data_IF_720507429821
#
_entry.id   IF_720507429821
#
_cell.length_a   1.000
_cell.length_b   1.000
_cell.length_c   1.000
_cell.angle_alpha   90.00
_cell.angle_beta   90.00
_cell.angle_gamma   90.00
#
_symmetry.space_group_name_H-M   'P 1'
#
loop_
_entity.id
_entity.type
_entity.pdbx_description
1 polymer ?
#
# COMPACT_ATOMS: atom_id res chain seq x y z
N UNK A 1 -11.95 -9.84 -5.92
CA UNK A 1 -12.20 -9.75 -4.34
C UNK A 1 -12.47 -8.41 -4.26
N UNK A 2 -13.03 -8.06 -4.92
CA UNK A 2 -13.42 -6.07 -4.76
C UNK A 2 -13.41 -5.55 -3.18
N UNK A 3 -14.03 -6.38 -2.57
CA UNK A 3 -14.48 -5.83 -1.09
C UNK A 3 -13.24 -6.03 -0.01
N UNK A 4 -12.29 -6.99 -0.38
CA UNK A 4 -11.24 -7.61 0.39
C UNK A 4 -9.83 -6.58 -0.11
N UNK A 5 -10.01 -6.07 -1.17
CA UNK A 5 -8.99 -5.67 -1.68
C UNK A 5 -8.91 -3.81 -1.17
N UNK A 6 -10.15 -3.41 -0.96
CA UNK A 6 -10.70 -2.18 -0.73
C UNK A 6 -10.19 -2.27 0.96
N UNK A 7 -10.90 -3.24 1.78
CA UNK A 7 -10.73 -3.55 3.37
C UNK A 7 -9.55 -3.27 3.68
N UNK A 8 -8.45 -4.23 2.85
CA UNK A 8 -6.73 -4.28 3.34
C UNK A 8 -6.08 -2.60 3.18
N UNK A 9 -6.88 -2.04 1.52
CA UNK A 9 -6.22 -1.25 1.30
C UNK A 9 -6.45 0.20 2.30
N UNK A 10 -7.62 0.08 2.67
CA UNK A 10 -7.93 1.19 4.16
C UNK A 10 -6.88 0.98 5.19
N UNK A 11 -6.88 -0.18 5.53
CA UNK A 11 -5.69 -0.55 6.69
C UNK A 11 -4.43 -0.33 6.53
N UNK A 12 -3.77 -0.39 5.45
CA UNK A 12 -3.04 0.06 5.03
C UNK A 12 -2.35 1.12 5.15
N UNK A 13 -3.26 2.10 4.26
CA UNK A 13 -2.90 3.54 4.49
C UNK A 13 -3.32 4.15 5.98
N UNK A 14 -3.52 3.62 6.59
CA UNK A 14 -3.99 3.67 7.98
C UNK A 14 -2.55 3.98 8.62
N UNK A 15 -2.08 2.55 8.48
CA UNK A 15 -0.93 2.17 9.45
C UNK A 15 0.59 2.93 8.55
N UNK A 16 0.23 2.97 7.07
CA UNK A 16 1.79 3.26 6.57
C UNK A 16 1.33 4.58 6.71
N UNK A 17 0.61 5.59 6.60
CA UNK A 17 0.42 6.99 6.20
C UNK A 17 -0.10 7.69 7.30
N UNK A 18 -1.15 7.11 8.38
CA UNK A 18 -1.53 7.65 9.61
C UNK A 18 -3.18 7.91 8.84
N UNK A 19 -4.34 8.38 9.74
CA UNK A 19 -5.40 8.47 9.62
C UNK A 19 -5.73 9.81 8.88
N UNK A 20 -5.49 10.14 8.22
CA UNK A 20 -5.64 11.73 7.34
C UNK A 20 -5.76 11.07 5.54
N UNK A 21 -4.95 10.06 4.96
CA UNK A 21 -4.88 9.57 3.66
C UNK A 21 -5.85 8.58 4.22
N UNK A 22 -6.10 7.49 5.06
CA UNK A 22 -7.12 6.62 5.02
C UNK A 22 -8.19 7.08 4.73
N UNK A 23 -9.03 8.06 5.11
CA UNK A 23 -10.35 8.40 4.52
C UNK A 23 -10.38 9.42 3.16
N UNK A 24 -8.89 9.45 2.62
CA UNK A 24 -9.41 9.99 0.95
C UNK A 24 -9.67 9.06 -0.07
N UNK A 25 -10.63 9.26 -0.29
CA UNK A 25 -11.44 7.85 -1.20
C UNK A 25 -11.07 7.98 -2.34
N UNK A 26 -10.11 9.48 -3.04
CA UNK A 26 -9.32 9.39 -4.28
C UNK A 26 -8.42 8.65 -3.93
N UNK A 27 -7.51 8.78 -2.88
CA UNK A 27 -6.66 8.06 -2.74
C UNK A 27 -6.32 6.66 -2.51
N UNK A 28 -7.90 5.58 -1.95
CA UNK A 28 -8.10 4.67 -1.63
C UNK A 28 -8.02 4.10 -3.26
N UNK A 29 -9.54 4.84 -3.91
CA UNK A 29 -9.34 4.01 -5.10
C UNK A 29 -8.59 4.25 -6.18
N UNK A 30 -7.33 5.22 -6.25
CA UNK A 30 -6.27 5.12 -7.18
C UNK A 30 -5.31 4.30 -6.60
N UNK A 31 -5.15 4.11 -5.84
CA UNK A 31 -3.77 2.73 -5.01
C UNK A 31 -4.99 1.37 -4.80
N UNK A 32 -5.94 1.09 -5.08
CA UNK A 32 -6.75 0.00 -5.41
C UNK A 32 -6.26 -0.66 -7.16
N UNK A 33 -6.62 0.44 -7.78
CA UNK A 33 -6.75 0.68 -9.07
C UNK A 33 -4.77 0.55 -9.56
N UNK A 34 -4.31 1.23 -8.99
CA UNK A 34 -2.93 0.91 -9.44
C UNK A 34 -2.58 -0.33 -9.10
N UNK A 35 -2.78 -0.88 -7.61
CA UNK A 35 -2.30 -2.57 -7.38
C UNK A 35 -2.80 -3.50 -8.18
N UNK A 36 -4.14 -3.52 -8.70
CA UNK A 36 -5.01 -4.17 -10.02
C UNK A 36 -3.82 -4.26 -11.15
N UNK A 37 -3.77 -2.99 -11.53
CA UNK A 37 -3.10 -2.54 -12.77
C UNK A 37 -1.89 -3.39 -13.12
N UNK A 38 -1.22 -2.88 -11.54
CA UNK A 38 0.16 -3.74 -11.08
C UNK A 38 0.72 -5.05 -11.56
N UNK A 39 -0.46 -5.72 -11.13
CA UNK A 39 -0.56 -7.29 -11.55
C UNK A 39 -0.40 -7.69 -12.85
N UNK A 40 -1.76 -6.90 -13.75
CA UNK A 40 -1.75 -7.00 -14.68
C UNK A 40 -0.67 -6.98 -15.48
N UNK A 41 -0.08 -5.58 -15.76
CA UNK A 41 1.15 -5.65 -16.38
C UNK A 41 2.27 -6.70 -15.69
N UNK A 42 2.37 -6.52 -14.67
CA UNK A 42 3.94 -7.53 -13.96
C UNK A 42 3.41 -8.95 -14.97
N UNK A 43 2.17 -9.13 -15.20
CA UNK A 43 1.96 -10.82 -15.30
C UNK A 43 2.34 -10.83 -16.92
N UNK A 44 1.65 -10.08 -17.34
CA UNK A 44 1.95 -9.70 -19.20
C UNK A 44 3.63 -9.60 -19.47
N UNK A 45 4.25 -9.41 -18.50
CA UNK A 45 5.70 -8.80 -18.96
C UNK A 45 6.77 -10.00 -18.23
N UNK A 46 6.11 -10.44 -17.11
CA UNK A 46 6.57 -11.89 -16.84
C UNK A 46 6.94 -13.05 -17.56
N UNK A 47 5.34 -13.18 -18.65
CA UNK A 47 5.19 -13.87 -19.88
C UNK A 47 5.77 -13.91 -21.39
N UNK A 48 6.22 -12.70 -21.16
CA UNK A 48 6.57 -12.19 -22.41
C UNK A 48 8.23 -12.48 -22.42
N UNK A 49 8.47 -13.02 -23.98
CA UNK A 49 9.73 -13.67 -23.82
C UNK A 49 10.63 -12.58 -24.16
N UNK A 50 12.00 -12.39 -23.71
CA UNK A 50 12.82 -11.87 -23.57
C UNK A 50 13.33 -11.00 -24.63
N UNK A 51 13.25 -11.53 -25.29
CA UNK A 51 13.17 -10.75 -27.27
C UNK A 51 12.44 -10.08 -27.57
N UNK A 52 10.64 -10.35 -27.50
CA UNK A 52 9.54 -8.87 -27.54
C UNK A 52 9.53 -7.89 -26.19
N UNK A 53 10.65 -7.70 -25.07
CA UNK A 53 10.25 -7.05 -23.93
C UNK A 53 11.01 -5.50 -24.53
N UNK A 54 11.74 -5.16 -25.74
CA UNK A 54 11.65 -3.97 -25.93
C UNK A 54 10.87 -3.66 -26.93
N UNK A 55 9.63 -4.22 -27.29
CA UNK A 55 8.59 -4.19 -28.28
C UNK A 55 7.09 -3.90 -27.35
N UNK A 56 7.15 -4.96 -26.68
CA UNK A 56 5.92 -4.91 -25.31
C UNK A 56 6.05 -3.55 -23.95
N UNK A 57 7.28 -3.09 -24.19
CA UNK A 57 7.70 -2.19 -23.92
C UNK A 57 7.09 -1.01 -24.06
N UNK A 58 6.44 -0.74 -24.97
CA UNK A 58 6.22 0.49 -25.69
C UNK A 58 4.82 0.00 -26.57
N UNK A 59 4.45 -0.96 -26.24
CA UNK A 59 3.00 -1.14 -26.73
C UNK A 59 2.11 -1.56 -25.45
N UNK A 60 2.40 -1.68 -24.00
CA UNK A 60 1.62 -1.81 -23.15
C UNK A 60 1.09 -0.53 -22.69
N UNK A 61 -0.48 -0.08 -23.17
CA UNK A 61 -0.85 0.80 -22.68
C UNK A 61 -0.64 1.29 -20.88
N UNK A 62 -1.04 -0.07 -20.12
CA UNK A 62 -1.07 -0.46 -18.87
C UNK A 62 0.15 0.23 -18.64
N UNK A 63 1.35 0.43 -19.20
CA UNK A 63 2.93 1.50 -18.34
C UNK A 63 2.07 3.04 -18.33
N UNK A 64 1.52 3.57 -19.47
CA UNK A 64 1.08 4.89 -19.18
C UNK A 64 -0.25 5.12 -18.42
N UNK A 65 -1.02 3.83 -18.43
CA UNK A 65 -1.97 3.84 -16.94
C UNK A 65 -1.57 3.87 -15.56
N UNK A 66 -0.32 3.02 -15.24
CA UNK A 66 0.49 3.08 -14.28
C UNK A 66 1.03 4.32 -13.90
N UNK A 67 1.91 5.06 -14.68
CA UNK A 67 2.41 6.36 -14.72
C UNK A 67 1.43 7.23 -14.18
N UNK A 68 0.60 7.55 -14.87
CA UNK A 68 -0.69 8.20 -14.60
C UNK A 68 -1.32 8.33 -13.12
N UNK A 69 -1.47 6.97 -12.29
CA UNK A 69 -1.98 6.65 -11.17
C UNK A 69 -0.88 6.62 -10.43
N UNK A 70 0.36 6.58 -10.29
CA UNK A 70 1.77 6.88 -9.51
C UNK A 70 1.63 8.27 -9.60
N UNK A 71 1.74 8.79 -10.44
CA UNK A 71 1.60 10.77 -10.48
C UNK A 71 0.28 11.15 -9.83
N UNK A 72 -0.64 10.71 -9.72
CA UNK A 72 -2.03 10.86 -8.96
C UNK A 72 -1.68 10.33 -7.51
N UNK A 73 -1.41 9.11 -7.19
CA UNK A 73 -1.07 9.29 -5.65
C UNK A 73 -0.01 9.86 -5.41
N UNK A 74 1.40 10.30 -5.92
CA UNK A 74 2.20 11.21 -5.62
C UNK A 74 1.40 12.43 -5.21
N UNK A 75 1.23 12.88 -6.06
CA UNK A 75 0.27 14.23 -5.88
C UNK A 75 -0.57 14.04 -4.57
N UNK A 76 -1.00 13.31 -4.00
CA UNK A 76 -2.37 13.10 -2.68
C UNK A 76 -1.30 13.31 -2.02
N UNK A 77 0.20 12.21 -2.27
CA UNK A 77 0.93 12.19 -0.93
C UNK A 77 2.06 13.64 -0.39
N UNK A 78 2.31 13.85 -1.87
CA UNK A 78 3.46 15.13 -1.48
C UNK A 78 3.43 16.33 -0.73
N UNK A 79 1.99 16.41 -0.27
CA UNK A 79 2.07 17.80 1.03
C UNK A 79 1.72 16.80 2.12
N UNK A 80 1.37 16.24 2.51
CA UNK A 80 1.65 15.39 3.42
C UNK A 80 3.75 15.01 3.84
N UNK A 81 3.95 14.66 2.69
CA UNK A 81 5.44 14.39 2.97
C UNK A 81 6.20 15.76 3.21
N UNK A 82 5.87 16.63 2.61
CA UNK A 82 6.32 18.21 2.85
C UNK A 82 6.12 18.93 4.38
N UNK A 83 5.04 18.50 4.39
CA UNK A 83 4.56 19.52 5.74
C UNK A 83 5.49 18.50 6.73
N UNK A 84 5.23 17.34 6.82
CA UNK A 84 6.22 16.64 7.92
C UNK A 84 7.59 16.90 7.88
N UNK A 85 8.68 17.35 6.96
CA UNK A 85 9.57 17.80 6.46
C UNK A 85 9.76 19.02 6.86
N UNK A 86 8.88 19.70 6.71
CA UNK A 86 8.87 20.96 7.49
C UNK A 86 8.60 21.12 8.89
N UNK A 87 7.93 19.92 9.60
CA UNK A 87 7.74 20.13 11.14
C UNK A 87 8.61 19.46 11.79
N UNK A 88 9.68 18.12 11.53
CA UNK A 88 10.71 17.77 11.43
C UNK A 88 11.94 19.25 12.04
N UNK A 89 11.62 19.95 10.91
CA UNK A 89 13.31 20.79 10.70
C UNK A 89 12.81 22.10 11.34
N UNK A 90 11.43 22.28 11.83
CA UNK A 90 11.07 23.17 13.18
C UNK A 90 11.06 22.82 14.47
N UNK A 91 12.09 21.54 14.71
CA UNK A 91 12.03 21.01 16.11
C UNK A 91 11.03 21.00 16.75
N UNK A 92 9.84 20.94 15.84
CA UNK A 92 9.23 20.33 16.43
C UNK A 92 8.56 18.84 16.33
N UNK A 93 8.50 17.89 17.54
CA UNK A 93 8.41 16.36 17.53
C UNK A 93 8.67 15.07 16.77
N UNK A 94 9.05 14.28 16.86
CA UNK A 94 9.44 13.29 16.12
C UNK A 94 7.82 13.04 15.49
N UNK A 95 7.81 12.46 14.14
CA UNK A 95 6.78 12.21 13.93
C UNK A 95 5.74 11.07 14.44
N UNK A 96 4.68 10.79 13.62
CA UNK A 96 3.71 9.77 14.18
C UNK A 96 4.77 8.18 13.71
N UNK A 97 5.12 7.66 14.63
CA UNK A 97 5.72 6.16 14.48
C UNK A 97 4.80 5.34 13.59
N UNK A 98 5.34 5.36 12.11
CA UNK A 98 4.63 5.10 11.26
C UNK A 98 5.18 4.72 9.89
N UNK A 99 4.92 4.27 8.42
CA UNK A 99 5.99 3.64 7.89
C UNK A 99 6.61 4.97 6.88
N UNK A 100 6.14 5.77 6.92
CA UNK A 100 6.62 6.72 6.40
C UNK A 100 7.88 7.69 7.22
N UNK A 101 7.73 7.71 8.17
CA UNK A 101 8.91 7.87 9.54
C UNK A 101 10.08 7.03 9.56
N UNK A 102 9.48 5.41 9.63
CA UNK A 102 10.42 4.64 9.46
C UNK A 102 11.42 4.56 8.51
N UNK A 103 10.96 5.05 6.94
CA UNK A 103 11.82 5.53 5.81
C UNK A 103 12.60 6.73 6.28
N UNK A 104 11.67 7.74 6.28
CA UNK A 104 12.69 8.98 6.43
C UNK A 104 14.04 8.89 7.34
N UNK A 105 14.00 7.82 8.74
CA UNK A 105 14.96 7.57 9.50
C UNK A 105 15.74 6.63 8.68
N UNK A 106 15.57 5.42 8.19
CA UNK A 106 16.27 4.87 7.31
C UNK A 106 17.18 5.22 6.03
N UNK A 107 16.32 6.35 5.71
CA UNK A 107 17.18 6.82 4.55
C UNK A 107 18.51 7.82 4.14
N UNK A 108 19.60 7.85 3.46
CA UNK A 108 20.35 8.57 3.57
C UNK A 108 19.78 10.63 4.02
N UNK A 109 21.13 10.95 3.72
CA UNK A 109 20.10 12.76 4.16
C UNK A 109 20.21 13.32 2.51
N UNK A 110 20.27 12.50 1.49
CA UNK A 110 19.83 12.99 0.25
C UNK A 110 18.49 12.54 0.05
N UNK A 111 18.32 11.02 0.14
CA UNK A 111 17.18 10.44 0.06
C UNK A 111 16.07 11.46 1.16
N UNK A 112 16.12 11.85 2.40
CA UNK A 112 15.40 12.36 3.16
C UNK A 112 15.23 13.88 2.52
N UNK A 113 15.64 14.32 1.90
CA UNK A 113 15.47 15.59 1.79
C UNK A 113 14.85 15.67 -0.46
N UNK A 114 14.33 14.31 -0.62
CA UNK A 114 13.72 14.00 -1.57
C UNK A 114 12.28 13.64 -1.26
N UNK A 115 11.43 14.45 -1.07
CA UNK A 115 10.28 14.20 -1.15
C UNK A 115 9.45 13.04 -1.95
N UNK A 116 9.62 13.41 -3.44
CA UNK A 116 9.54 12.07 -4.21
C UNK A 116 10.07 10.82 -4.31
N UNK A 117 11.19 10.57 -3.46
CA UNK A 117 12.00 8.91 -3.40
C UNK A 117 11.15 8.72 -2.30
N UNK A 118 10.86 9.55 -1.03
CA UNK A 118 9.76 8.93 -0.01
C UNK A 118 8.01 8.92 -0.74
N UNK A 119 7.63 9.12 -1.66
CA UNK A 119 6.46 9.21 -1.81
C UNK A 119 6.78 7.72 -2.90
N UNK A 120 7.58 7.67 -3.48
CA UNK A 120 7.54 6.55 -4.46
C UNK A 120 8.30 5.44 -3.57
N UNK A 121 9.00 5.54 -2.61
CA UNK A 121 8.50 3.97 -1.61
C UNK A 121 7.64 3.68 -0.76
N UNK A 122 6.67 4.78 -0.68
CA UNK A 122 5.91 4.62 0.05
C UNK A 122 4.48 3.95 -0.47
N UNK A 123 4.60 4.22 -1.81
CA UNK A 123 3.39 3.74 -3.24
C UNK A 123 3.83 2.29 -3.07
N UNK A 124 5.30 2.38 -2.87
CA UNK A 124 5.90 0.46 -4.00
C UNK A 124 5.25 -0.36 -2.21
N UNK A 125 5.43 0.68 -1.09
CA UNK A 125 5.65 -0.49 0.46
C UNK A 125 3.57 -0.67 0.49
N UNK A 126 3.01 0.75 0.01
CA UNK A 126 1.49 0.11 0.06
C UNK A 126 1.20 -0.91 -0.92
N UNK A 127 1.56 -1.03 -2.42
CA UNK A 127 1.41 -2.16 -3.32
C UNK A 127 1.66 -3.22 -2.68
N UNK A 128 2.83 -3.45 -2.32
CA UNK A 128 3.22 -4.92 -1.84
C UNK A 128 2.42 -5.71 -0.35
N UNK A 129 2.31 -4.64 0.54
CA UNK A 129 1.43 -4.47 1.46
C UNK A 129 -0.38 -5.32 1.49
N UNK A 130 -0.64 -4.42 0.23
CA UNK A 130 -2.39 -4.52 -0.20
C UNK A 130 -2.06 -6.27 -0.75
N UNK A 131 -1.38 -6.21 -1.64
CA UNK A 131 -1.39 -7.44 -2.53
C UNK A 131 -1.46 -8.49 -1.59
N UNK A 132 0.07 -8.31 -0.47
CA UNK A 132 0.03 -9.83 0.02
C UNK A 132 -0.75 -10.04 0.95
N UNK A 133 -1.48 -9.22 1.71
CA UNK A 133 -2.41 -9.13 2.70
C UNK A 133 -4.18 -9.44 1.94
N UNK A 134 -4.16 -9.04 0.88
CA UNK A 134 -5.09 -9.52 0.04
C UNK A 134 -5.13 -10.52 -0.16
N UNK A 135 -4.25 -11.36 -0.25
CA UNK A 135 -4.01 -12.74 -0.90
C UNK A 135 -4.33 -13.82 0.70
N UNK A 136 -3.70 -13.11 1.31
CA UNK A 136 -3.82 -13.74 2.92
C UNK A 136 -5.13 -13.82 3.38
N UNK A 137 -5.75 -12.82 3.28
CA UNK A 137 -7.12 -12.74 3.59
C UNK A 137 -7.98 -13.53 2.97
N UNK A 138 -7.88 -13.54 1.69
CA UNK A 138 -8.91 -13.92 1.01
C UNK A 138 -8.49 -15.61 1.26
N UNK A 139 -7.64 -16.02 1.26
CA UNK A 139 -7.42 -17.82 1.67
C UNK A 139 -7.65 -17.53 2.56
N UNK A 140 -7.50 -17.04 3.72
CA UNK A 140 -7.95 -16.98 5.31
C UNK A 140 -9.90 -17.33 5.50
N UNK A 141 -10.52 -16.24 4.25
CA UNK A 141 -12.26 -16.41 4.25
C UNK A 141 -12.09 -17.83 3.40
N UNK A 142 -11.67 -18.51 2.67
CA UNK A 142 -11.64 -19.48 1.77
C UNK A 142 -11.60 -20.76 2.86
N UNK A 143 -10.75 -20.58 3.51
CA UNK A 143 -10.39 -21.84 4.55
C UNK A 143 -11.32 -21.55 5.87
N UNK A 144 -12.28 -21.11 6.13
CA UNK A 144 -13.09 -20.63 7.10
C UNK A 144 -14.36 -21.34 6.07
N UNK A 145 -14.57 -20.44 5.08
CA UNK A 145 -15.69 -21.17 4.73
C UNK A 145 -15.65 -23.20 4.29
N UNK A 146 -14.73 -23.22 3.79
CA UNK A 146 -14.41 -24.88 3.19
C UNK A 146 -14.10 -25.81 5.17
N UNK A 147 -13.61 -25.02 6.14
CA UNK A 147 -13.42 -25.42 7.16
C UNK A 147 -14.36 -25.09 8.61
N UNK A 148 -15.83 -25.26 8.83
CA UNK A 148 -16.85 -24.73 9.36
C UNK A 148 -16.17 -24.90 11.44
N UNK A 149 -15.36 -25.93 11.24
CA UNK A 149 -14.74 -26.19 12.44
C UNK A 149 -14.21 -25.21 13.09
N UNK A 150 -13.24 -24.12 12.53
CA UNK A 150 -12.10 -23.31 12.93
C UNK A 150 -13.13 -22.43 13.54
N UNK A 151 -14.35 -22.10 13.28
CA UNK A 151 -14.80 -20.58 13.59
C UNK A 151 -15.01 -21.03 15.15
N UNK A 152 -15.19 -21.55 15.58
CA UNK A 152 -15.27 -22.07 17.23
C UNK A 152 -14.53 -21.45 18.17
N UNK A 153 -13.44 -21.84 17.38
CA UNK A 153 -11.87 -21.93 18.10
C UNK A 153 -11.74 -20.34 17.82
N UNK A 154 -11.33 -19.65 16.47
CA UNK A 154 -11.51 -18.44 16.44
C UNK A 154 -12.10 -17.35 16.98
N UNK A 155 -13.43 -17.82 17.01
CA UNK A 155 -14.67 -16.74 18.11
C UNK A 155 -13.98 -16.67 19.58
N UNK A 156 -13.66 -17.48 20.15
CA UNK A 156 -13.01 -18.06 21.45
C UNK A 156 -11.35 -17.48 21.55
N UNK A 157 -10.62 -17.57 20.76
CA UNK A 157 -9.44 -16.52 20.39
C UNK A 157 -9.77 -15.27 20.54
N UNK A 158 -10.52 -14.60 19.62
CA UNK A 158 -11.03 -13.42 19.03
C UNK A 158 -11.37 -12.58 20.55
N UNK A 159 -12.63 -13.52 21.20
CA UNK A 159 -13.35 -13.10 22.69
C UNK A 159 -12.37 -12.71 23.64
N UNK A 160 -11.31 -13.48 23.94
CA UNK A 160 -9.88 -13.36 24.89
C UNK A 160 -9.05 -12.59 24.57
N UNK A 161 -8.36 -12.11 23.18
CA UNK A 161 -8.24 -10.85 23.30
C UNK A 161 -8.39 -9.99 23.50
N UNK A 162 -9.82 -9.61 22.92
CA UNK A 162 -10.73 -8.36 23.23
C UNK A 162 -10.80 -8.25 24.95
N UNK A 163 -10.42 -9.43 25.76
CA UNK A 163 -10.63 -9.17 27.46
C UNK A 163 -9.53 -8.85 27.83
N UNK A 164 -8.16 -9.33 27.34
CA UNK A 164 -7.28 -8.92 27.80
C UNK A 164 -6.42 -7.57 27.47
N UNK A 165 -6.93 -6.87 26.01
CA UNK A 165 -6.16 -5.72 25.30
C UNK A 165 -7.08 -4.58 26.51
N UNK A 166 -7.44 -4.77 28.00
CA UNK A 166 -8.12 -3.48 28.27
C UNK A 166 -7.31 -3.60 29.69
#
# INVERSE_FOLDING_TARGET
>A
YPGVIHLVALLVARVFIGPELCRNQEYLDVSVMFAANCLIVSRILTWCPSLLRPVVKHIIPGRIHLRRQEAQMRRLLMPFITQRGQTAAAGNEQGPDDLLQLFTDASSQAEKNDPGFLALSLINACLAAIHSTAIVATNAILDLATRPQLMDPLRRGLRNALRSGR
#
